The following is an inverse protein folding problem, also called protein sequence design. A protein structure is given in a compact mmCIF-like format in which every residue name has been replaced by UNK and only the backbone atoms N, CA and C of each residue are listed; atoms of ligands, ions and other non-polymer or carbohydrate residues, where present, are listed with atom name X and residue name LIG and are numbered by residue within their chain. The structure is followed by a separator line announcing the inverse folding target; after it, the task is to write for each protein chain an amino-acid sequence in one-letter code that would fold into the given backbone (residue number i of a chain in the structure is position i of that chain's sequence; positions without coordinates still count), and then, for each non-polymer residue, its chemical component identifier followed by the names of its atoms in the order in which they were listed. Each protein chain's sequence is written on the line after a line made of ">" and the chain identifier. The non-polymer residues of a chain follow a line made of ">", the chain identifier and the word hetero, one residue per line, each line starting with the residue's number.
data_IF_069784497540
#
_entry.id   IF_069784497540
#
_cell.length_a   1.000
_cell.length_b   1.000
_cell.length_c   1.000
_cell.angle_alpha   90.00
_cell.angle_beta   90.00
_cell.angle_gamma   90.00
#
_symmetry.space_group_name_H-M   'P 1'
#
loop_
_entity.id
_entity.type
_entity.pdbx_description
1 polymer ?
#
# COMPACT_ATOMS: atom_id res chain seq x y z
N UNK A 1 5.58 36.36 0.38
CA UNK A 1 4.30 35.24 0.29
C UNK A 1 4.86 33.69 0.07
N UNK A 2 4.92 32.79 1.53
CA UNK A 2 5.28 31.93 1.42
C UNK A 2 4.06 30.77 1.88
N UNK A 3 4.03 29.81 0.69
CA UNK A 3 3.17 28.58 0.70
C UNK A 3 4.45 27.64 0.56
N UNK A 4 4.50 26.83 2.44
CA UNK A 4 4.45 25.69 2.61
C UNK A 4 3.63 24.68 2.47
N UNK A 5 3.75 24.15 1.45
CA UNK A 5 3.03 22.88 1.36
C UNK A 5 3.94 21.83 2.45
N UNK A 6 3.41 21.11 3.47
CA UNK A 6 4.38 20.30 4.30
C UNK A 6 4.32 19.24 4.35
N UNK A 7 3.98 18.41 3.00
CA UNK A 7 3.81 16.86 3.19
C UNK A 7 5.73 17.10 2.30
N UNK A 8 6.69 16.30 3.17
CA UNK A 8 7.53 15.76 2.93
C UNK A 8 7.82 14.59 1.39
N UNK A 9 8.56 15.44 -0.11
CA UNK A 9 8.46 14.87 -0.88
C UNK A 9 9.70 13.54 -0.65
N UNK A 10 9.42 12.41 -0.16
CA UNK A 10 10.39 11.55 0.00
C UNK A 10 9.99 10.25 0.44
N UNK A 11 8.85 9.78 0.10
CA UNK A 11 7.95 8.12 0.39
C UNK A 11 8.25 7.62 -1.26
N UNK A 12 9.00 8.43 -1.69
CA UNK A 12 9.31 7.25 -3.45
C UNK A 12 9.96 8.26 -3.98
N UNK A 13 11.49 7.84 -3.29
CA UNK A 13 12.68 7.69 -4.58
C UNK A 13 13.04 6.32 -4.74
N UNK A 14 12.37 6.42 -5.65
CA UNK A 14 13.09 4.99 -6.28
C UNK A 14 13.80 5.60 -7.90
N UNK A 15 14.68 6.30 -7.11
CA UNK A 15 15.70 7.00 -7.91
C UNK A 15 17.02 5.71 -7.79
N UNK A 16 17.32 4.82 -8.22
CA UNK A 16 18.15 4.56 -8.66
C UNK A 16 19.67 4.75 -8.06
N UNK A 17 20.04 3.58 -7.40
CA UNK A 17 22.28 4.06 -7.42
C UNK A 17 22.12 2.12 -8.37
N UNK A 18 20.99 1.05 -8.54
CA UNK A 18 21.69 -0.35 -8.84
C UNK A 18 20.64 -0.95 -10.16
N UNK A 19 19.68 -0.28 -10.11
CA UNK A 19 18.49 -1.21 -11.39
C UNK A 19 18.66 -0.45 -12.30
N UNK A 20 19.77 0.45 -13.08
CA UNK A 20 20.01 1.00 -14.60
C UNK A 20 20.58 -0.51 -15.43
N UNK A 21 20.52 -1.58 -14.70
CA UNK A 21 21.38 -2.79 -15.55
C UNK A 21 20.19 -3.88 -15.44
N UNK A 22 19.70 -3.74 -16.51
CA UNK A 22 19.09 -4.75 -17.08
C UNK A 22 17.01 -5.09 -16.47
N UNK A 23 16.17 -4.06 -16.58
CA UNK A 23 15.04 -5.00 -16.25
C UNK A 23 14.42 -4.23 -17.84
N UNK A 24 13.89 -5.34 -18.63
CA UNK A 24 13.88 -5.18 -20.00
C UNK A 24 12.19 -4.30 -20.02
N UNK A 25 12.37 -3.18 -20.53
CA UNK A 25 10.87 -2.68 -20.45
C UNK A 25 9.43 -3.26 -20.58
N UNK A 26 9.97 -4.76 -21.08
CA UNK A 26 9.11 -5.58 -21.85
C UNK A 26 8.21 -6.34 -20.57
N UNK A 27 9.02 -6.75 -19.45
CA UNK A 27 8.66 -6.85 -18.06
C UNK A 27 7.52 -6.26 -17.17
N UNK A 28 7.04 -4.74 -17.89
CA UNK A 28 6.24 -4.43 -17.30
C UNK A 28 4.88 -4.38 -17.96
N UNK A 29 4.74 -4.68 -19.49
CA UNK A 29 4.20 -4.84 -20.72
C UNK A 29 2.81 -5.97 -20.90
N UNK A 30 2.84 -7.55 -19.98
CA UNK A 30 3.01 -8.39 -19.38
C UNK A 30 3.04 -9.22 -18.20
N UNK A 31 1.96 -8.98 -17.59
CA UNK A 31 2.40 -10.23 -16.41
C UNK A 31 3.34 -11.14 -16.77
N UNK A 32 4.37 -11.37 -15.80
CA UNK A 32 5.27 -12.57 -16.07
C UNK A 32 3.94 -13.97 -16.02
N UNK A 33 4.21 -14.82 -16.60
CA UNK A 33 3.77 -16.38 -16.58
C UNK A 33 4.43 -17.13 -15.70
N UNK A 34 3.26 -16.97 -14.13
CA UNK A 34 3.84 -17.67 -13.20
C UNK A 34 3.21 -19.06 -12.63
N UNK A 35 3.98 -20.06 -12.75
CA UNK A 35 3.97 -21.42 -12.24
C UNK A 35 3.05 -21.36 -10.51
N UNK A 36 2.06 -22.27 -10.40
CA UNK A 36 0.98 -22.04 -9.69
C UNK A 36 1.78 -22.26 -8.18
N UNK A 37 2.75 -22.80 -7.93
CA UNK A 37 3.72 -22.83 -6.92
C UNK A 37 4.71 -21.52 -6.73
N UNK A 38 4.44 -20.77 -7.76
CA UNK A 38 5.26 -19.57 -7.46
C UNK A 38 4.11 -18.24 -7.05
N UNK A 39 2.99 -18.59 -7.94
CA UNK A 39 1.56 -18.20 -7.80
C UNK A 39 1.37 -18.37 -6.04
N UNK A 40 1.17 -19.56 -5.48
CA UNK A 40 1.38 -19.56 -3.92
C UNK A 40 1.74 -18.95 -3.16
N UNK A 41 3.66 -19.35 -3.27
CA UNK A 41 4.81 -18.09 -2.81
C UNK A 41 4.43 -16.83 -2.63
N UNK A 42 4.19 -15.99 -3.81
CA UNK A 42 3.39 -14.78 -4.39
C UNK A 42 2.16 -14.66 -3.10
N UNK A 43 1.80 -15.49 -3.12
CA UNK A 43 0.00 -15.12 -1.81
C UNK A 43 0.64 -15.23 -0.66
N UNK A 44 1.48 -16.07 -0.35
CA UNK A 44 2.39 -15.91 1.10
C UNK A 44 3.54 -14.72 1.19
N UNK A 45 3.89 -14.35 0.85
CA UNK A 45 4.58 -13.20 0.71
C UNK A 45 3.80 -11.87 0.98
N UNK A 46 2.56 -11.80 0.00
CA UNK A 46 1.91 -10.47 0.47
C UNK A 46 1.19 -10.46 1.58
N UNK A 47 0.45 -11.74 1.73
CA UNK A 47 -0.29 -12.02 3.17
C UNK A 47 0.54 -11.76 4.59
N UNK A 48 2.24 -12.09 4.50
CA UNK A 48 3.27 -11.86 5.48
C UNK A 48 3.15 -10.38 5.45
N UNK A 49 3.56 -9.58 4.12
CA UNK A 49 3.62 -8.13 4.33
C UNK A 49 2.33 -7.14 4.58
N UNK A 50 1.02 -7.84 4.27
CA UNK A 50 -0.05 -7.50 4.87
C UNK A 50 -0.02 -7.16 6.29
N UNK A 51 0.62 -8.42 6.79
CA UNK A 51 0.89 -8.28 8.06
C UNK A 51 1.60 -7.28 8.78
N UNK A 52 2.25 -7.70 7.90
CA UNK A 52 3.51 -6.42 8.87
C UNK A 52 3.45 -4.82 8.97
N UNK A 53 2.26 -4.63 7.70
CA UNK A 53 2.15 -3.48 7.58
C UNK A 53 1.04 -3.12 8.56
N UNK A 54 0.02 -4.02 8.98
CA UNK A 54 -0.97 -4.12 10.30
C UNK A 54 -0.34 -3.93 11.19
N UNK A 55 0.55 -4.18 11.78
CA UNK A 55 1.58 -4.42 13.20
C UNK A 55 2.33 -2.91 13.31
N UNK A 56 2.91 -2.49 11.50
CA UNK A 56 3.43 -1.10 11.35
C UNK A 56 2.55 0.18 11.97
N UNK A 57 0.98 0.28 11.32
CA UNK A 57 0.00 0.96 11.68
C UNK A 57 -0.43 0.91 12.87
N UNK A 58 -0.41 -0.55 13.61
CA UNK A 58 -1.17 -0.40 14.85
C UNK A 58 0.03 0.47 15.83
N UNK A 59 1.09 0.62 15.42
CA UNK A 59 2.27 1.04 16.10
C UNK A 59 2.30 2.77 16.02
N UNK A 60 1.66 3.06 15.14
CA UNK A 60 1.30 4.40 14.32
C UNK A 60 0.76 5.24 15.24
N UNK A 61 1.33 6.42 15.09
CA UNK A 61 0.18 7.75 15.59
C UNK A 61 -0.80 7.70 14.44
N UNK A 62 -2.16 8.23 15.10
CA UNK A 62 -3.69 8.62 14.63
C UNK A 62 -3.39 9.34 13.23
N UNK A 63 -2.21 10.12 13.48
CA UNK A 63 -1.63 10.86 11.53
C UNK A 63 -1.23 10.26 10.86
N UNK A 64 -0.52 9.30 11.32
CA UNK A 64 -0.08 8.34 10.46
C UNK A 64 -1.14 7.32 9.86
N UNK A 65 -2.01 6.65 10.70
CA UNK A 65 -3.40 6.14 10.09
C UNK A 65 -4.29 6.69 9.34
N UNK A 66 -4.44 8.03 9.42
CA UNK A 66 -5.46 9.33 8.64
C UNK A 66 -5.06 9.64 7.10
N UNK A 67 -2.61 9.51 7.20
CA UNK A 67 -2.45 9.44 5.67
C UNK A 67 -2.59 8.42 5.04
N UNK A 68 -2.47 6.76 5.94
CA UNK A 68 -2.61 5.98 5.16
C UNK A 68 -3.95 5.27 4.38
N UNK A 69 -5.05 6.12 5.07
CA UNK A 69 -6.30 6.12 5.06
C UNK A 69 -6.63 7.14 3.71
N UNK A 70 -5.61 8.21 3.47
CA UNK A 70 -5.73 9.49 2.28
C UNK A 70 -5.23 8.75 1.05
N UNK A 71 -3.89 7.48 1.27
CA UNK A 71 -3.66 7.41 0.43
C UNK A 71 -4.64 6.34 -0.28
N UNK A 72 -5.30 5.47 -0.08
CA UNK A 72 -6.40 4.97 -0.48
C UNK A 72 -7.26 5.85 -1.54
N UNK A 73 -7.31 6.96 -1.17
CA UNK A 73 -8.14 7.89 -2.13
C UNK A 73 -7.34 7.96 -3.49
N UNK A 74 -6.01 8.12 -3.24
CA UNK A 74 -5.10 8.76 -4.17
C UNK A 74 -5.63 6.91 -5.62
N UNK A 75 -5.32 6.11 -5.38
CA UNK A 75 -5.86 5.03 -6.35
C UNK A 75 -7.22 4.54 -6.63
N UNK A 76 -7.97 5.47 -5.46
CA UNK A 76 -9.17 5.03 -6.36
C UNK A 76 -9.42 5.84 -7.69
N UNK A 77 -10.63 5.40 -8.75
CA UNK A 77 -10.56 6.17 -9.90
C UNK A 77 -11.55 7.35 -9.50
N UNK A 78 -10.58 8.45 -10.31
CA UNK A 78 -11.43 9.71 -9.87
C UNK A 78 -12.46 9.79 -10.68
N UNK A 79 -13.51 10.35 -10.27
CA UNK A 79 -14.71 11.43 -10.66
C UNK A 79 -14.32 11.53 -12.55
N UNK A 80 -15.36 10.82 -13.18
CA UNK A 80 -15.06 11.37 -14.85
C UNK A 80 -13.87 10.28 -15.62
N UNK A 81 -13.16 9.70 -14.28
CA UNK A 81 -12.34 8.65 -15.91
C UNK A 81 -12.92 7.05 -15.37
N UNK A 82 -12.52 6.11 -16.33
CA UNK A 82 -12.81 4.93 -16.66
C UNK A 82 -12.78 4.19 -14.97
N UNK A 83 -13.79 3.73 -14.10
CA UNK A 83 -13.50 2.74 -13.04
C UNK A 83 -13.17 1.61 -13.38
N UNK A 84 -11.53 1.62 -13.22
CA UNK A 84 -11.38 -0.08 -13.22
C UNK A 84 -11.27 -0.56 -11.96
N UNK A 85 -12.27 -1.76 -12.07
CA UNK A 85 -12.71 -2.84 -10.98
C UNK A 85 -11.17 -3.30 -9.82
N UNK A 86 -9.99 -3.64 -10.43
CA UNK A 86 -9.03 -3.88 -9.63
C UNK A 86 -8.52 -3.17 -8.94
N UNK A 87 -8.53 -1.51 -9.19
CA UNK A 87 -7.90 -0.03 -8.73
C UNK A 87 -9.34 -0.01 -7.85
N UNK A 88 -10.43 0.10 -7.66
CA UNK A 88 -11.16 0.01 -6.23
C UNK A 88 -10.94 -1.30 -5.51
N UNK A 89 -11.16 -2.25 -5.86
CA UNK A 89 -10.31 -3.37 -5.03
C UNK A 89 -9.31 -3.05 -4.23
N UNK A 90 -8.42 -2.67 -4.93
CA UNK A 90 -7.00 -2.30 -4.16
C UNK A 90 -7.56 -0.88 -3.36
N UNK A 91 -7.98 -0.16 -3.13
CA UNK A 91 -8.80 1.16 -2.40
C UNK A 91 -9.37 0.40 -1.34
N UNK A 92 -10.12 -0.03 -1.57
CA UNK A 92 -10.75 -0.60 -0.39
C UNK A 92 -9.95 -2.06 0.66
N UNK A 93 -9.21 -2.94 -0.17
CA UNK A 93 -7.52 -3.40 1.01
C UNK A 93 -7.05 -2.74 1.50
N UNK A 94 -6.32 -1.08 1.15
CA UNK A 94 -5.96 -0.50 1.80
C UNK A 94 -6.45 0.47 2.76
N UNK A 95 -7.89 0.66 2.93
CA UNK A 95 -8.74 0.96 3.82
C UNK A 95 -9.08 -0.32 5.33
N UNK A 96 -9.54 -1.54 4.35
CA UNK A 96 -9.65 -2.55 5.75
C UNK A 96 -8.26 -2.87 6.02
N UNK A 97 -7.16 -2.51 5.62
CA UNK A 97 -5.64 -2.89 6.00
C UNK A 97 -5.56 -1.53 7.55
N UNK A 98 -5.82 -0.49 7.35
CA UNK A 98 -5.87 0.29 8.52
C UNK A 98 -7.04 0.27 9.21
N UNK A 99 -8.55 -0.12 9.20
CA UNK A 99 -8.93 -0.86 10.18
C UNK A 99 -8.71 -1.79 11.02
N UNK A 100 -8.20 -2.78 9.90
CA UNK A 100 -7.47 -3.85 10.79
C UNK A 100 -6.38 -3.46 12.10
N UNK A 101 -5.21 -2.43 11.92
CA UNK A 101 -4.57 -2.26 12.46
C UNK A 101 -5.43 -1.18 14.00
N UNK A 102 -6.29 -0.68 13.39
CA UNK A 102 -6.92 -0.09 14.52
C UNK A 102 -7.25 -0.89 15.62
N UNK A 103 -8.42 -1.94 14.62
CA UNK A 103 -9.16 -3.35 15.80
C UNK A 103 -7.61 -3.94 16.99
N UNK A 104 -6.64 -3.84 16.22
CA UNK A 104 -5.81 -4.53 16.48
C UNK A 104 -4.99 -3.86 18.46
N UNK A 105 -5.04 -2.39 18.01
CA UNK A 105 -4.97 -1.56 18.84
C UNK A 105 -5.73 -2.17 20.26
N UNK A 106 -7.07 -1.61 19.61
CA UNK A 106 -8.20 -2.02 21.10
C UNK A 106 -8.27 -3.64 21.68
N UNK A 107 -7.41 -4.24 21.23
CA UNK A 107 -7.76 -5.60 21.61
C UNK A 107 -6.35 -6.11 22.35
N UNK A 108 -4.91 -5.18 22.19
CA UNK A 108 -4.32 -4.76 23.15
C UNK A 108 -4.18 -3.69 24.60
N UNK A 109 -5.43 -3.53 24.34
CA UNK A 109 -5.43 -2.17 25.33
C UNK A 109 -6.24 -3.20 26.45
N UNK A 110 -6.14 -4.12 27.63
CA UNK A 110 -6.09 -4.87 28.76
C UNK A 110 -7.50 -3.86 29.25
N UNK A 111 -8.75 -5.18 29.26
CA UNK A 111 -10.36 -4.84 29.51
C UNK A 111 -10.10 -4.09 31.61
N UNK A 112 -10.11 -2.95 31.66
CA UNK A 112 -10.16 -3.03 33.11
C UNK A 112 -11.46 -3.01 33.74
#
# INVERSE_FOLDING_TARGET
>A
MLNKNPFPSGLSTWDDQDAATSLDDKAFTAPPALTNAELVHLRVRVIALENLVIALLADGSEHQLAVAREMATYISPRPGFTQHPLTIHAAEQMTHTVERAQRFRQSDVPSV
#
